data_IF_661129204843
#
_entry.id   IF_661129204843
#
_cell.length_a   1.000
_cell.length_b   1.000
_cell.length_c   1.000
_cell.angle_alpha   90.00
_cell.angle_beta   90.00
_cell.angle_gamma   90.00
#
_symmetry.space_group_name_H-M   'P 1'
#
loop_
_entity.id
_entity.type
_entity.pdbx_description
1 polymer ?
#
# COMPACT_ATOMS: atom_id res chain seq x y z
N UNK A 1 8.62 19.92 -23.68
CA UNK A 1 8.77 19.10 -22.26
C UNK A 1 7.75 19.95 -21.07
N UNK A 2 6.66 19.54 -21.18
CA UNK A 2 5.93 19.90 -19.71
C UNK A 2 6.68 19.33 -18.42
N UNK A 3 7.15 20.18 -17.41
CA UNK A 3 7.71 19.96 -15.80
C UNK A 3 6.14 19.23 -15.34
N UNK A 4 5.86 17.94 -15.21
CA UNK A 4 4.93 17.69 -14.85
C UNK A 4 4.97 17.84 -13.32
N UNK A 5 4.06 18.62 -12.30
CA UNK A 5 4.27 19.34 -10.78
C UNK A 5 4.31 17.72 -10.22
N UNK A 6 4.78 18.34 -9.00
CA UNK A 6 5.08 16.96 -8.02
C UNK A 6 3.78 16.50 -7.67
N UNK A 7 3.10 14.90 -7.67
CA UNK A 7 2.58 14.17 -7.45
C UNK A 7 1.71 14.44 -5.84
N UNK A 8 0.56 15.33 -6.08
CA UNK A 8 -0.06 15.78 -5.15
C UNK A 8 -0.77 14.76 -5.09
N UNK A 9 -0.89 13.57 -4.33
CA UNK A 9 -1.48 12.13 -4.19
C UNK A 9 -2.74 12.73 -2.55
N UNK A 10 -4.45 12.69 -3.29
CA UNK A 10 -5.10 12.36 -2.63
C UNK A 10 -6.12 11.00 -2.07
N UNK A 11 -6.11 11.28 -0.91
CA UNK A 11 -6.96 9.90 -0.47
C UNK A 11 -7.85 9.67 -1.51
N UNK A 12 -8.73 7.98 -1.21
CA UNK A 12 -10.01 7.59 -2.24
C UNK A 12 -10.79 7.67 -0.63
N UNK A 13 -10.80 9.10 0.05
CA UNK A 13 -11.67 8.86 0.77
C UNK A 13 -11.66 7.68 2.13
N UNK A 14 -12.91 7.25 2.72
CA UNK A 14 -12.26 6.17 4.18
C UNK A 14 -11.60 4.72 3.30
N UNK A 15 -11.05 4.63 2.34
CA UNK A 15 -10.72 3.79 1.49
C UNK A 15 -9.36 4.00 1.50
N UNK A 16 -8.49 5.45 2.09
CA UNK A 16 -7.40 5.23 1.84
C UNK A 16 -6.60 6.29 3.05
N UNK A 17 -6.54 5.13 3.89
CA UNK A 17 -5.82 5.84 5.67
C UNK A 17 -4.28 5.76 4.67
N UNK A 18 -3.92 6.91 5.65
CA UNK A 18 -2.55 7.31 5.13
C UNK A 18 -1.47 5.87 5.31
N UNK A 19 -1.11 5.79 4.44
CA UNK A 19 -0.03 4.80 4.17
C UNK A 19 1.09 4.00 5.34
N UNK A 20 0.71 3.05 6.33
CA UNK A 20 1.86 2.92 7.64
C UNK A 20 0.61 2.81 8.60
N UNK A 21 -0.64 4.05 8.50
CA UNK A 21 -1.36 4.02 9.32
C UNK A 21 -2.32 2.72 9.53
N UNK A 22 -2.71 2.14 10.69
CA UNK A 22 -4.09 0.98 11.08
C UNK A 22 -5.14 1.62 10.57
N UNK A 23 -6.00 0.70 9.71
CA UNK A 23 -7.14 1.20 9.30
C UNK A 23 -8.52 0.07 9.70
N UNK A 24 -9.64 1.00 9.82
CA UNK A 24 -11.29 -0.24 10.49
C UNK A 24 -11.86 -0.01 9.82
N UNK A 25 -12.80 -1.15 9.31
CA UNK A 25 -14.20 -0.53 8.48
C UNK A 25 -15.21 0.37 9.24
N UNK A 26 -15.17 0.77 10.61
CA UNK A 26 -16.00 1.24 11.61
C UNK A 26 -16.04 2.84 10.60
N UNK A 27 -14.91 3.17 9.84
CA UNK A 27 -15.15 4.50 9.07
C UNK A 27 -15.78 4.96 7.69
N UNK A 28 -16.14 3.58 7.33
CA UNK A 28 -17.13 3.08 5.70
C UNK A 28 -18.19 3.69 5.95
N UNK A 29 -18.89 4.37 5.40
CA UNK A 29 -20.27 4.83 5.12
C UNK A 29 -21.18 4.28 4.74
N UNK A 30 -22.17 3.46 5.26
CA UNK A 30 -22.68 2.07 4.43
C UNK A 30 -24.11 2.59 3.83
N UNK A 31 -24.36 3.82 4.43
CA UNK A 31 -25.65 4.73 4.01
C UNK A 31 -25.48 4.97 3.21
N UNK A 32 -24.75 5.82 2.19
CA UNK A 32 -24.11 6.22 0.73
C UNK A 32 -23.98 5.17 -0.25
N UNK A 33 -24.89 4.50 -0.78
CA UNK A 33 -24.60 3.61 -1.71
C UNK A 33 -24.25 4.32 -3.52
N UNK A 34 -23.07 3.83 -3.69
CA UNK A 34 -22.79 4.27 -5.01
C UNK A 34 -24.01 3.75 -6.04
N UNK A 35 -24.32 4.41 -6.93
CA UNK A 35 -25.37 3.68 -8.65
C UNK A 35 -24.66 3.08 -8.88
N UNK A 36 -25.10 1.28 -9.44
CA UNK A 36 -25.03 0.11 -9.73
C UNK A 36 -23.70 0.55 -11.15
N UNK A 37 -24.41 1.31 -12.25
CA UNK A 37 -23.85 1.73 -13.11
C UNK A 37 -22.49 2.83 -12.97
N UNK A 38 -22.60 3.66 -12.02
CA UNK A 38 -21.32 4.10 -11.33
C UNK A 38 -20.05 3.00 -10.90
N UNK A 39 -20.91 2.21 -10.05
CA UNK A 39 -20.23 1.30 -9.40
C UNK A 39 -19.03 0.51 -10.38
N UNK A 40 -19.78 -0.13 -10.94
CA UNK A 40 -18.85 -1.05 -11.98
C UNK A 40 -17.89 -0.46 -12.92
N UNK A 41 -18.07 1.15 -13.22
CA UNK A 41 -17.10 1.84 -13.80
C UNK A 41 -15.76 2.18 -13.29
N UNK A 42 -16.25 2.66 -11.68
CA UNK A 42 -14.89 3.27 -10.78
C UNK A 42 -14.42 1.66 -10.43
N UNK A 43 -15.17 0.50 -9.75
CA UNK A 43 -14.16 -0.68 -9.53
C UNK A 43 -13.26 -1.10 -11.54
N UNK A 44 -14.14 -1.16 -12.58
CA UNK A 44 -13.17 -1.17 -13.41
C UNK A 44 -11.63 -0.42 -13.21
N UNK A 45 -12.01 0.87 -12.78
CA UNK A 45 -11.02 1.84 -13.34
C UNK A 45 -9.87 1.43 -12.13
N UNK A 46 -9.83 1.52 -11.20
CA UNK A 46 -9.15 1.03 -10.10
C UNK A 46 -8.53 0.15 -10.11
N UNK A 47 -8.97 -1.25 -10.54
CA UNK A 47 -9.06 -2.91 -10.11
C UNK A 47 -7.54 -2.49 -11.52
N UNK A 48 -7.69 -1.44 -11.93
CA UNK A 48 -6.37 -1.75 -13.30
C UNK A 48 -5.13 -0.53 -13.24
N UNK A 49 -5.65 -0.11 -12.27
CA UNK A 49 -4.84 1.24 -11.74
C UNK A 49 -3.12 0.12 -11.16
N UNK A 50 -1.85 0.73 -10.95
CA UNK A 50 -0.44 -0.26 -10.82
C UNK A 50 -0.91 -0.24 -8.95
N UNK A 51 0.23 -0.83 -8.61
CA UNK A 51 0.40 -1.29 -6.68
C UNK A 51 1.92 -0.70 -6.93
N UNK A 52 1.62 0.31 -5.80
CA UNK A 52 2.70 0.83 -5.46
C UNK A 52 3.25 0.60 -4.20
N UNK A 53 2.78 0.33 -3.30
CA UNK A 53 3.17 -0.55 -1.87
C UNK A 53 2.87 -1.79 -1.97
N UNK A 54 3.40 -2.44 -1.78
CA UNK A 54 2.71 -3.86 -1.96
C UNK A 54 3.19 -4.33 -0.52
N UNK A 55 2.18 -5.33 0.27
CA UNK A 55 2.51 -5.85 1.42
C UNK A 55 2.23 -7.57 1.40
N UNK A 56 2.67 -8.84 1.84
CA UNK A 56 2.56 -9.75 2.07
C UNK A 56 1.64 -10.67 2.48
N UNK A 57 0.63 -10.06 3.49
CA UNK A 57 -0.51 -10.08 4.07
C UNK A 57 -1.70 -10.77 3.58
N UNK A 58 -2.24 -10.94 4.08
CA UNK A 58 -4.13 -11.20 3.65
C UNK A 58 -4.98 -10.58 4.23
N UNK A 59 -6.11 -10.03 3.89
CA UNK A 59 -7.13 -9.23 4.32
C UNK A 59 -8.11 -9.83 4.03
N UNK A 60 -9.02 -9.66 5.33
CA UNK A 60 -10.48 -10.52 5.19
C UNK A 60 -11.42 -9.03 4.98
N UNK A 61 -12.61 -9.19 4.59
CA UNK A 61 -13.60 -8.36 4.58
C UNK A 61 -13.78 -8.22 6.35
N UNK A 62 -13.82 -6.64 6.90
CA UNK A 62 -14.14 -6.92 7.95
C UNK A 62 -15.94 -6.52 8.65
N UNK A 63 -16.64 -6.13 7.52
CA UNK A 63 -18.17 -6.19 7.51
C UNK A 63 -18.66 -7.02 7.63
N UNK A 64 -18.33 -8.07 6.75
CA UNK A 64 -19.36 -9.52 6.21
C UNK A 64 -18.67 -10.54 6.20
N UNK A 65 -17.48 -10.78 5.83
CA UNK A 65 -16.11 -11.81 6.33
C UNK A 65 -17.05 -12.31 4.67
N UNK A 66 -17.34 -11.45 3.38
CA UNK A 66 -17.52 -11.81 2.25
C UNK A 66 -16.19 -12.09 1.32
N UNK A 67 -15.11 -11.49 1.34
CA UNK A 67 -14.43 -11.34 0.58
C UNK A 67 -12.92 -11.53 1.22
N UNK A 68 -11.67 -12.13 0.57
CA UNK A 68 -10.40 -11.95 1.00
C UNK A 68 -9.63 -11.15 0.07
N UNK A 69 -8.38 -10.80 0.38
CA UNK A 69 -7.66 -10.31 -0.61
C UNK A 69 -5.92 -10.30 0.02
N UNK A 70 -5.63 -11.40 -0.90
CA UNK A 70 -3.96 -10.92 -1.35
C UNK A 70 -3.26 -9.56 -0.99
N UNK A 71 -2.18 -9.40 -0.29
CA UNK A 71 -2.00 -8.27 -0.10
C UNK A 71 -2.42 -6.97 0.00
N UNK A 72 -3.87 -7.36 0.60
CA UNK A 72 -5.32 -5.97 0.69
C UNK A 72 -4.95 -4.74 0.99
N UNK A 73 -4.17 -4.06 2.25
CA UNK A 73 -3.55 -3.34 2.84
C UNK A 73 -2.88 -2.68 1.67
N UNK A 74 -2.18 -3.01 0.46
CA UNK A 74 -1.20 -2.95 -0.69
C UNK A 74 -1.70 -1.50 -0.86
N UNK A 75 -1.35 0.05 -1.38
CA UNK A 75 -1.57 0.75 -2.00
C UNK A 75 -1.37 1.10 -3.60
N UNK A 76 -2.46 1.00 -3.93
CA UNK A 76 -2.89 1.26 -5.15
C UNK A 76 -2.85 2.69 -5.86
N UNK A 77 -2.72 3.25 -7.20
CA UNK A 77 -2.96 4.62 -7.07
C UNK A 77 -2.75 5.27 -8.77
N UNK A 78 -3.56 5.72 -9.02
CA UNK A 78 -3.57 6.52 -10.22
C UNK A 78 -3.31 7.88 -11.06
N UNK A 79 -2.03 7.82 -9.81
CA UNK A 79 -1.11 8.95 -9.65
C UNK A 79 -1.97 10.58 -9.41
N UNK A 80 -3.01 10.47 -8.93
CA UNK A 80 -3.91 11.41 -8.30
C UNK A 80 -4.82 11.07 -7.14
N UNK A 81 -5.14 10.30 -6.95
CA UNK A 81 -5.75 9.58 -5.94
C UNK A 81 -4.84 8.07 -5.46
N UNK A 82 -4.79 7.70 -4.52
CA UNK A 82 -4.53 6.42 -4.00
C UNK A 82 -5.89 5.88 -3.08
N UNK A 83 -5.53 4.48 -2.72
CA UNK A 83 -6.44 3.68 -2.08
C UNK A 83 -5.94 2.64 -1.57
N UNK A 84 -6.54 2.25 -0.47
CA UNK A 84 -6.00 0.00 0.03
C UNK A 84 -6.43 -0.79 -0.95
N UNK A 85 -5.72 -1.67 -1.64
CA UNK A 85 -5.88 -2.51 -2.39
C UNK A 85 -7.74 -3.21 -2.49
N UNK A 86 -7.62 -3.74 -0.90
CA UNK A 86 -9.00 -4.13 -0.97
C UNK A 86 -9.87 -3.06 -0.70
N UNK A 87 -9.52 -1.78 -0.71
CA UNK A 87 -11.00 -0.77 -0.96
C UNK A 87 -11.18 -1.08 -1.77
N UNK A 88 -11.22 -1.24 -3.00
CA UNK A 88 -11.88 -2.06 -4.54
C UNK A 88 -13.30 -2.75 -4.07
N UNK A 89 -12.69 -3.66 -3.59
CA UNK A 89 -14.03 -4.81 -3.11
C UNK A 89 -14.75 -4.80 -2.26
N UNK A 90 -14.72 -3.43 -1.16
CA UNK A 90 -15.25 -2.96 -0.54
C UNK A 90 -16.70 -2.14 -1.52
N UNK A 91 -16.03 -1.49 -2.34
CA UNK A 91 -16.79 -0.82 -3.01
C UNK A 91 -17.60 -1.42 -3.86
N UNK A 92 -16.35 -2.82 -4.81
CA UNK A 92 -17.95 -4.20 -5.29
C UNK A 92 -19.14 -4.61 -4.67
N UNK A 93 -18.73 -4.84 -3.31
CA UNK A 93 -19.41 -5.41 -2.53
C UNK A 93 -21.10 -4.67 -2.39
N UNK A 94 -19.71 -3.55 -1.49
CA UNK A 94 -20.79 -2.43 -0.50
C UNK A 94 -21.27 -1.34 -1.47
N UNK A 95 -20.93 -0.74 -2.27
CA UNK A 95 -21.25 0.13 -3.08
C UNK A 95 -20.90 1.44 -2.54
N UNK A 96 -19.46 1.33 -1.39
CA UNK A 96 -19.14 2.04 -0.61
C UNK A 96 -18.74 4.09 -1.74
N UNK A 97 -19.46 4.55 -1.60
CA UNK A 97 -19.01 5.73 -2.18
C UNK A 97 -17.82 6.25 -2.04
N UNK A 98 -16.91 7.01 -3.29
CA UNK A 98 -15.92 7.39 -2.98
C UNK A 98 -16.19 8.89 -3.57
N UNK A 99 -15.34 9.62 -3.03
CA UNK A 99 -14.96 11.45 -3.18
C UNK A 99 -15.46 11.59 -4.67
N UNK A 100 -16.49 12.86 -4.45
CA UNK A 100 -17.10 13.36 -5.98
C UNK A 100 -16.18 13.99 -6.78
N UNK A 101 -14.99 14.20 -6.44
CA UNK A 101 -13.96 15.00 -6.89
C UNK A 101 -12.81 13.62 -7.75
N UNK A 102 -13.25 12.49 -6.86
CA UNK A 102 -12.00 11.15 -7.88
C UNK A 102 -13.22 10.89 -8.97
N UNK A 103 -14.72 10.93 -8.52
CA UNK A 103 -15.21 10.28 -9.77
C UNK A 103 -15.33 11.59 -11.08
N UNK A 104 -15.21 13.08 -10.74
CA UNK A 104 -14.90 13.85 -11.67
C UNK A 104 -13.40 13.25 -12.64
N UNK A 105 -12.64 13.14 -11.49
CA UNK A 105 -10.94 12.65 -12.10
C UNK A 105 -11.24 11.40 -13.53
N UNK A 106 -11.57 10.11 -12.77
CA UNK A 106 -11.60 9.03 -13.40
C UNK A 106 -12.27 9.57 -14.91
N UNK A 107 -13.36 10.24 -14.79
CA UNK A 107 -14.45 10.93 -15.87
C UNK A 107 -13.56 11.39 -16.97
N UNK A 108 -13.16 12.83 -16.74
CA UNK A 108 -12.06 13.29 -17.39
C UNK A 108 -10.69 12.61 -17.73
N UNK A 109 -10.70 11.20 -17.30
CA UNK A 109 -9.68 10.48 -17.98
C UNK A 109 -10.34 9.47 -19.17
N UNK A 110 -11.49 9.75 -19.04
CA UNK A 110 -12.54 8.60 -19.92
C UNK A 110 -12.39 7.74 -19.25
N UNK A 111 -12.69 7.45 -18.09
CA UNK A 111 -12.90 6.09 -17.17
C UNK A 111 -11.46 5.55 -17.77
N UNK A 112 -10.71 5.81 -18.43
CA UNK A 112 -9.24 5.00 -18.27
C UNK A 112 -8.07 5.07 -17.85
N UNK A 113 -7.51 3.71 -17.43
CA UNK A 113 -6.66 4.10 -15.71
C UNK A 113 -4.94 4.68 -16.64
N UNK A 114 -4.58 5.63 -16.10
CA UNK A 114 -3.06 6.08 -16.60
C UNK A 114 -2.12 4.82 -17.10
N UNK A 115 -1.68 5.34 -17.96
CA UNK A 115 -0.03 4.69 -18.65
C UNK A 115 0.73 5.24 -17.25
N UNK A 116 1.62 4.58 -16.66
CA UNK A 116 2.27 4.87 -15.96
C UNK A 116 3.54 4.79 -16.54
N UNK A 117 4.44 5.43 -17.12
CA UNK A 117 5.93 5.31 -17.48
C UNK A 117 6.74 5.07 -15.81
N UNK A 118 8.12 4.86 -15.88
CA UNK A 118 9.44 4.50 -14.83
C UNK A 118 8.89 5.39 -14.09
N UNK A 119 9.57 6.92 -14.70
CA UNK A 119 9.54 7.74 -14.04
C UNK A 119 8.49 8.47 -13.10
N UNK A 120 7.80 8.44 -13.50
CA UNK A 120 6.22 9.11 -13.05
C UNK A 120 5.80 7.89 -11.75
N UNK A 121 5.87 6.58 -12.12
CA UNK A 121 6.19 5.55 -10.90
C UNK A 121 7.29 5.95 -9.56
N UNK A 122 8.33 6.51 -10.06
CA UNK A 122 9.51 6.48 -9.03
C UNK A 122 9.22 7.33 -8.34
N UNK A 123 8.13 8.94 -9.11
CA UNK A 123 7.79 9.73 -8.44
C UNK A 123 6.86 9.59 -7.35
N UNK A 124 5.71 8.80 -7.85
CA UNK A 124 4.53 8.64 -7.10
C UNK A 124 4.85 7.41 -5.79
N UNK A 125 5.68 6.32 -6.20
CA UNK A 125 6.36 5.78 -5.29
C UNK A 125 7.01 6.43 -3.90
N UNK A 126 8.02 7.45 -4.26
CA UNK A 126 9.20 7.66 -3.27
C UNK A 126 7.75 8.87 -2.59
N UNK A 127 7.02 9.33 -3.23
CA UNK A 127 6.02 10.00 -2.18
C UNK A 127 5.02 9.43 -1.38
N UNK A 128 4.56 8.16 -1.82
CA UNK A 128 3.89 7.22 -0.65
C UNK A 128 4.67 6.74 0.23
N UNK A 129 5.91 6.50 -0.10
CA UNK A 129 6.92 6.27 1.21
C UNK A 129 7.67 7.21 1.88
N UNK A 130 7.13 8.46 1.55
CA UNK A 130 7.40 9.75 2.82
C UNK A 130 6.27 9.53 3.75
N UNK A 131 5.07 9.70 2.85
CA UNK A 131 3.80 9.62 3.83
C UNK A 131 3.54 8.55 5.36
N UNK A 132 4.65 7.46 4.73
CA UNK A 132 4.84 6.19 5.91
C UNK A 132 5.56 6.76 6.77
N UNK A 133 6.67 7.75 6.27
CA UNK A 133 7.45 8.29 7.30
C UNK A 133 8.95 7.90 6.97
N UNK A 134 9.00 6.91 6.60
CA UNK A 134 10.76 6.18 5.83
C UNK A 134 11.56 7.19 5.14
N UNK A 135 10.95 8.15 4.71
CA UNK A 135 11.75 9.20 3.90
C UNK A 135 11.98 10.39 5.10
N UNK A 136 11.84 10.27 6.14
CA UNK A 136 12.04 11.15 7.45
C UNK A 136 13.36 10.15 8.37
N UNK A 137 14.29 9.21 7.41
CA UNK A 137 15.62 8.48 8.21
C UNK A 137 16.57 9.31 7.97
N UNK A 138 16.91 10.82 7.78
CA UNK A 138 17.69 11.09 7.00
C UNK A 138 18.47 11.48 8.00
N UNK A 139 18.70 11.39 9.43
CA UNK A 139 19.35 11.43 10.76
C UNK A 139 19.66 9.77 11.55
N UNK A 140 18.09 9.20 11.30
CA UNK A 140 18.65 7.95 11.51
C UNK A 140 19.12 6.80 10.66
N UNK A 141 19.12 6.64 9.52
CA UNK A 141 19.99 5.90 8.45
C UNK A 141 21.54 6.83 8.44
N UNK A 142 21.76 8.14 8.58
CA UNK A 142 23.02 8.57 8.83
C UNK A 142 23.69 8.46 10.15
N UNK A 143 22.73 8.15 11.21
CA UNK A 143 23.35 7.20 12.79
C UNK A 143 23.47 6.11 12.83
N UNK A 144 22.92 5.03 12.37
CA UNK A 144 23.06 3.81 11.86
C UNK A 144 24.06 3.20 11.11
N UNK A 145 24.00 3.99 10.08
CA UNK A 145 24.65 2.73 8.90
C UNK A 145 26.37 3.80 9.01
N UNK A 146 26.60 4.70 8.84
CA UNK A 146 27.84 4.95 9.00
C UNK A 146 28.34 4.52 10.31
N UNK A 147 29.61 3.36 9.56
CA UNK A 147 30.43 2.61 11.10
C UNK A 147 31.05 3.90 11.80
N UNK A 148 30.80 3.59 12.55
CA UNK A 148 32.45 4.10 13.65
C UNK A 148 33.43 4.15 13.43
N UNK A 149 34.46 5.17 13.44
CA UNK A 149 36.25 4.81 12.73
C UNK A 149 36.43 3.33 13.60
N UNK A 150 36.81 2.71 12.65
CA UNK A 150 37.37 1.63 12.75
C UNK A 150 36.33 0.14 13.16
N UNK A 151 34.73 0.30 13.03
CA UNK A 151 33.50 -0.68 12.63
C UNK A 151 33.47 -1.38 11.26
N UNK A 152 33.18 -2.73 11.43
CA UNK A 152 33.37 -3.30 10.14
C UNK A 152 31.72 -3.35 10.07
N UNK A 153 31.52 -3.41 8.28
CA UNK A 153 29.96 -3.37 8.20
C UNK A 153 29.42 -4.85 8.65
N UNK A 154 30.26 -6.05 8.91
CA UNK A 154 29.52 -6.89 9.48
C UNK A 154 29.43 -6.87 10.78
N UNK A 155 30.20 -5.83 11.64
CA UNK A 155 29.77 -6.07 13.07
C UNK A 155 28.49 -5.17 13.16
N UNK A 156 28.03 -4.34 12.03
CA UNK A 156 26.78 -3.83 12.10
C UNK A 156 25.51 -4.76 11.81
N UNK A 157 25.69 -5.37 11.12
CA UNK A 157 24.75 -6.34 10.29
C UNK A 157 24.58 -7.70 11.48
N UNK A 158 25.45 -7.58 12.36
CA UNK A 158 25.21 -8.70 13.72
C UNK A 158 24.51 -8.34 14.64
N UNK A 159 24.47 -6.46 14.57
CA UNK A 159 23.74 -6.02 15.79
C UNK A 159 22.74 -5.45 15.80
N UNK A 160 22.30 -5.49 14.77
CA UNK A 160 20.89 -5.25 14.03
C UNK A 160 20.23 -6.41 13.25
N UNK A 161 20.32 -7.63 14.27
CA UNK A 161 19.52 -9.04 14.53
C UNK A 161 18.19 -9.09 13.77
N UNK A 162 18.43 -9.72 11.91
CA UNK A 162 17.53 -9.83 11.60
C UNK A 162 16.31 -10.82 12.88
N UNK A 163 14.86 -10.28 12.46
CA UNK A 163 13.76 -10.90 13.57
C UNK A 163 13.68 -12.14 12.03
N UNK A 164 13.89 -13.17 12.92
CA UNK A 164 13.55 -14.39 12.05
C UNK A 164 12.07 -14.88 11.77
N UNK A 165 11.66 -14.82 10.32
CA UNK A 165 10.34 -15.12 10.60
C UNK A 165 9.93 -16.06 11.31
N UNK A 166 8.74 -16.19 11.63
CA UNK A 166 7.78 -17.43 12.24
C UNK A 166 8.61 -19.10 11.85
N UNK A 167 8.44 -19.03 10.20
CA UNK A 167 7.93 -19.80 9.42
C UNK A 167 9.67 -20.53 9.07
N UNK A 168 10.65 -19.53 9.80
CA UNK A 168 12.76 -19.72 9.70
C UNK A 168 12.57 -20.68 10.96
N UNK A 169 11.81 -20.61 11.98
CA UNK A 169 12.04 -21.34 13.06
C UNK A 169 11.65 -22.66 13.39
N UNK A 170 10.30 -23.00 12.32
CA UNK A 170 10.37 -24.45 12.41
C UNK A 170 11.16 -24.96 11.35
N UNK A 171 11.80 -24.39 10.23
CA UNK A 171 12.92 -25.14 9.57
C UNK A 171 14.26 -25.62 10.55
N UNK A 172 14.64 -24.60 11.35
CA UNK A 172 15.37 -24.55 12.79
C UNK A 172 15.38 -25.81 13.34
N UNK A 173 14.44 -26.06 13.55
CA UNK A 173 13.58 -26.76 15.03
C UNK A 173 13.59 -28.41 14.19
N UNK A 174 13.46 -28.24 12.58
CA UNK A 174 14.01 -29.72 12.16
C UNK A 174 15.36 -30.30 12.11
N UNK A 175 16.04 -29.15 11.44
CA UNK A 175 17.61 -29.39 10.97
C UNK A 175 18.43 -29.63 12.72
N UNK A 176 17.71 -29.51 13.47
CA UNK A 176 18.34 -29.71 14.95
C UNK A 176 18.51 -31.07 15.72
N UNK A 177 17.22 -31.28 15.44
CA UNK A 177 16.69 -32.49 15.94
C UNK A 177 17.17 -34.05 14.98
N UNK A 178 18.13 -33.68 13.89
CA UNK A 178 18.56 -34.82 12.74
C UNK A 178 20.28 -34.88 13.46
N UNK A 179 20.61 -34.15 14.25
CA UNK A 179 22.07 -33.89 14.88
C UNK A 179 21.99 -34.42 16.47
N UNK A 180 21.50 -35.19 16.81
CA UNK A 180 21.01 -36.15 18.07
C UNK A 180 20.81 -37.34 18.09
N UNK A 181 20.84 -38.47 16.66
CA UNK A 181 20.54 -39.68 16.74
C UNK A 181 22.10 -39.88 15.98
#
# INVERSE_FOLDING_TARGET
>A
MGTAGEPNLLPLGTLAPRPGESWSGEELDLALVMPEGLRVKVVDYLSRCPVYLAWMEYTRDVIGDRFGVSGGSAIASDGTFYWRLDGVEYIREYGIAVPEAAIRHMESRSWIPPEVGRDRYLETYEKLMEMIGYLGSSEFTRRTLDPLPGESQKELVAKLGRPTPPWHQEVLRRELVEEWE
#
